data_IF_898748200586
#
_entry.id   IF_898748200586
#
_cell.length_a   1.000
_cell.length_b   1.000
_cell.length_c   1.000
_cell.angle_alpha   90.00
_cell.angle_beta   90.00
_cell.angle_gamma   90.00
#
_symmetry.space_group_name_H-M   'P 1'
#
loop_
_entity.id
_entity.type
_entity.pdbx_description
1 polymer ?
#
# COMPACT_ATOMS: atom_id res chain seq x y z
N UNK A 1 4.21 47.18 5.12
CA UNK A 1 4.69 46.25 4.54
C UNK A 1 4.69 44.80 5.45
N UNK A 2 4.91 45.26 6.33
CA UNK A 2 4.89 43.68 7.45
C UNK A 2 3.83 43.08 7.98
N UNK A 3 2.29 43.78 7.46
CA UNK A 3 1.29 42.97 7.32
C UNK A 3 1.03 42.10 5.98
N UNK A 4 1.42 42.37 5.04
CA UNK A 4 1.14 42.17 3.61
C UNK A 4 2.34 40.65 3.67
N UNK A 5 3.54 40.76 3.98
CA UNK A 5 4.51 39.67 4.43
C UNK A 5 3.81 38.86 4.95
N UNK A 6 2.45 39.12 6.25
CA UNK A 6 2.29 38.02 6.93
C UNK A 6 1.18 37.44 6.80
N UNK A 7 1.05 37.50 5.64
CA UNK A 7 -0.25 37.25 5.14
C UNK A 7 0.00 36.17 3.59
N UNK A 8 1.40 37.00 2.98
CA UNK A 8 1.58 36.55 1.55
C UNK A 8 1.94 34.89 1.80
N UNK A 9 2.96 35.03 3.42
CA UNK A 9 3.95 33.60 3.59
C UNK A 9 3.11 32.41 3.44
N UNK A 10 1.85 32.90 4.23
CA UNK A 10 0.60 31.19 4.79
C UNK A 10 0.30 30.96 3.40
N UNK A 11 -0.38 32.37 3.00
CA UNK A 11 -0.87 31.93 1.24
C UNK A 11 0.06 31.25 0.61
N UNK A 12 1.19 31.93 -0.08
CA UNK A 12 2.51 30.67 -1.03
C UNK A 12 2.38 29.34 -0.23
N UNK A 13 3.15 29.84 0.74
CA UNK A 13 3.23 28.06 1.60
C UNK A 13 2.08 27.26 1.54
N UNK A 14 0.56 27.78 1.38
CA UNK A 14 -0.73 26.57 1.24
C UNK A 14 -1.22 26.31 0.07
N UNK A 15 -0.40 27.20 -1.12
CA UNK A 15 -1.04 26.94 -2.55
C UNK A 15 0.21 26.26 -2.96
N UNK A 16 1.67 25.95 -2.46
CA UNK A 16 2.86 25.57 -2.75
C UNK A 16 2.43 23.71 -2.02
N UNK A 17 2.18 23.68 -1.01
CA UNK A 17 1.66 22.49 -0.06
C UNK A 17 0.28 21.78 -0.55
N UNK A 18 -0.54 22.38 -1.38
CA UNK A 18 -1.52 22.00 -1.99
C UNK A 18 -1.13 21.06 -3.09
N UNK A 19 -0.06 21.64 -3.97
CA UNK A 19 -0.03 21.37 -5.30
C UNK A 19 1.03 20.19 -4.88
N UNK A 20 2.04 20.45 -4.10
CA UNK A 20 2.97 19.02 -3.79
C UNK A 20 2.26 17.79 -3.44
N UNK A 21 0.76 18.34 -2.66
CA UNK A 21 0.11 16.84 -1.95
C UNK A 21 -0.79 16.25 -3.28
N UNK A 22 -1.35 17.41 -4.23
CA UNK A 22 -2.13 17.30 -5.55
C UNK A 22 -1.11 16.49 -6.10
N UNK A 23 0.36 16.65 -6.22
CA UNK A 23 1.36 16.12 -7.13
C UNK A 23 1.62 14.63 -6.68
N UNK A 24 1.59 14.49 -5.29
CA UNK A 24 1.83 13.03 -5.15
C UNK A 24 0.51 12.57 -4.95
N UNK A 25 -0.52 12.57 -4.73
CA UNK A 25 -1.62 11.94 -4.80
C UNK A 25 -2.02 11.28 -6.23
N UNK A 26 -1.44 12.24 -7.34
CA UNK A 26 -1.51 11.74 -8.39
C UNK A 26 -0.58 11.00 -9.12
N UNK A 27 0.58 10.96 -8.40
CA UNK A 27 1.48 9.59 -8.60
C UNK A 27 1.13 8.15 -8.31
N UNK A 28 0.27 8.37 -7.25
CA UNK A 28 -0.25 7.11 -6.98
C UNK A 28 -0.97 6.66 -7.83
N UNK A 29 -2.44 7.29 -9.12
CA UNK A 29 -2.84 6.66 -9.59
C UNK A 29 -1.75 6.34 -11.05
N UNK A 30 -1.32 7.98 -11.40
CA UNK A 30 -0.83 7.83 -12.60
C UNK A 30 1.00 8.24 -12.56
N UNK A 31 1.57 7.08 -11.95
CA UNK A 31 3.06 7.40 -11.50
C UNK A 31 4.05 7.47 -12.96
N UNK A 32 5.02 8.35 -12.77
CA UNK A 32 5.25 9.22 -13.82
C UNK A 32 6.91 8.07 -14.41
N UNK A 33 6.85 7.21 -13.74
CA UNK A 33 7.77 6.20 -13.86
C UNK A 33 7.64 4.75 -14.25
N UNK A 34 5.76 4.75 -14.47
CA UNK A 34 5.25 3.46 -14.99
C UNK A 34 4.76 2.73 -14.48
N UNK A 35 4.44 2.59 -12.87
CA UNK A 35 4.00 2.06 -11.99
C UNK A 35 3.73 2.27 -10.98
N UNK A 36 2.12 2.70 -11.34
CA UNK A 36 1.05 3.33 -10.09
C UNK A 36 1.38 2.43 -8.88
N UNK A 37 1.09 3.20 -7.60
CA UNK A 37 1.04 2.11 -6.34
C UNK A 37 -0.72 1.31 -6.95
N UNK A 38 -1.44 2.35 -6.97
CA UNK A 38 -3.26 1.49 -7.20
C UNK A 38 -3.04 0.24 -8.39
N UNK A 39 -2.22 0.55 -9.17
CA UNK A 39 -2.48 -1.12 -10.05
C UNK A 39 -1.60 -2.00 -9.21
N UNK A 40 -0.31 -1.76 -8.91
CA UNK A 40 0.34 -2.64 -8.32
C UNK A 40 -0.74 -3.23 -7.18
N UNK A 41 -1.79 -2.65 -6.04
CA UNK A 41 -2.32 -2.88 -5.19
C UNK A 41 -3.60 -4.08 -5.88
N UNK A 42 -3.90 -3.52 -6.59
CA UNK A 42 -5.23 -4.47 -7.81
C UNK A 42 -4.75 -5.89 -7.34
N UNK A 43 -3.44 -5.81 -8.21
CA UNK A 43 -2.54 -7.09 -9.04
C UNK A 43 -2.39 -8.05 -7.46
N UNK A 44 -1.52 -7.27 -6.87
CA UNK A 44 -1.65 -8.45 -5.22
C UNK A 44 -3.03 -8.64 -4.78
N UNK A 45 -3.97 -7.81 -5.29
CA UNK A 45 -5.57 -8.81 -4.23
C UNK A 45 -5.71 -9.61 -5.03
N UNK A 46 -5.75 -9.31 -6.64
CA UNK A 46 -6.16 -10.38 -7.59
C UNK A 46 -5.43 -11.91 -7.25
N UNK A 47 -3.89 -11.67 -6.89
CA UNK A 47 -2.82 -12.79 -6.98
C UNK A 47 -3.42 -13.20 -5.00
N UNK A 48 -3.59 -12.39 -3.92
CA UNK A 48 -4.35 -13.00 -3.16
C UNK A 48 -5.49 -13.84 -2.91
N UNK A 49 -6.33 -13.10 -3.79
CA UNK A 49 -7.85 -14.33 -4.10
C UNK A 49 -7.42 -15.48 -4.54
N UNK A 50 -6.40 -15.55 -5.72
CA UNK A 50 -6.10 -16.62 -6.22
C UNK A 50 -5.62 -18.04 -5.13
N UNK A 51 -4.32 -17.11 -4.47
CA UNK A 51 -3.49 -17.93 -3.38
C UNK A 51 -4.75 -18.46 -2.28
N UNK A 52 -6.28 -17.76 -2.31
CA UNK A 52 -7.14 -18.72 -1.18
C UNK A 52 -7.43 -19.20 -2.01
N UNK A 53 -7.99 -19.49 -3.09
CA UNK A 53 -8.93 -20.05 -3.75
C UNK A 53 -7.96 -21.59 -3.86
N UNK A 54 -6.61 -21.53 -4.35
CA UNK A 54 -5.93 -22.51 -4.12
C UNK A 54 -5.87 -23.40 -2.96
N UNK A 55 -5.48 -22.70 -1.57
CA UNK A 55 -5.78 -23.01 -0.02
C UNK A 55 -6.95 -23.83 -0.18
N UNK A 56 -7.99 -23.21 -0.30
CA UNK A 56 -9.40 -23.97 0.24
C UNK A 56 -9.66 -25.33 -0.74
N UNK A 57 -8.89 -25.55 -2.08
CA UNK A 57 -8.77 -27.00 -1.86
C UNK A 57 -8.26 -28.05 -1.29
N UNK A 58 -7.52 -27.85 -0.23
CA UNK A 58 -6.65 -28.78 0.66
C UNK A 58 -7.14 -28.70 2.68
N UNK A 59 -7.90 -27.57 2.35
CA UNK A 59 -8.93 -27.46 3.63
C UNK A 59 -8.91 -28.99 4.53
N UNK A 60 -9.26 -29.84 3.96
CA UNK A 60 -9.37 -30.86 4.01
C UNK A 60 -8.02 -32.51 4.58
N UNK A 61 -7.15 -32.00 3.90
CA UNK A 61 -5.44 -32.29 4.02
C UNK A 61 -5.21 -31.41 5.19
N UNK A 62 -5.17 -30.28 5.11
CA UNK A 62 -4.72 -29.19 6.32
C UNK A 62 -5.20 -28.36 7.00
N UNK A 63 -6.25 -29.08 7.96
CA UNK A 63 -6.60 -27.97 8.16
C UNK A 63 -6.43 -26.43 8.85
N UNK A 64 -5.21 -26.18 9.31
CA UNK A 64 -4.43 -25.05 9.62
C UNK A 64 -4.80 -24.09 8.36
N UNK A 65 -5.03 -24.24 7.32
CA UNK A 65 -5.27 -23.77 6.37
C UNK A 65 -6.69 -22.60 6.45
N UNK A 66 -7.43 -22.77 7.38
CA UNK A 66 -8.64 -22.18 7.34
C UNK A 66 -8.53 -21.05 7.89
N UNK A 67 -8.07 -20.99 8.94
CA UNK A 67 -7.50 -19.69 10.00
C UNK A 67 -6.70 -18.66 9.14
N UNK A 68 -5.89 -19.13 8.06
CA UNK A 68 -5.03 -18.73 7.28
C UNK A 68 -5.97 -17.76 6.16
N UNK A 69 -6.87 -18.87 5.67
CA UNK A 69 -7.83 -18.24 4.37
C UNK A 69 -7.92 -17.05 5.07
N UNK A 70 -8.81 -17.24 6.04
CA UNK A 70 -9.97 -16.33 6.84
C UNK A 70 -9.45 -15.08 6.52
N UNK A 71 -8.06 -15.35 7.64
CA UNK A 71 -6.99 -13.90 7.72
C UNK A 71 -6.81 -13.28 6.55
N UNK A 72 -6.29 -13.93 5.75
CA UNK A 72 -5.94 -13.08 3.89
C UNK A 72 -6.96 -13.03 3.19
N UNK A 73 -8.41 -13.55 3.55
CA UNK A 73 -9.51 -13.27 3.45
C UNK A 73 -9.88 -11.89 3.48
N UNK A 74 -9.84 -11.43 4.97
CA UNK A 74 -10.26 -10.31 5.63
C UNK A 74 -9.30 -9.08 5.17
N UNK A 75 -7.64 -9.33 5.01
CA UNK A 75 -7.13 -7.67 4.80
C UNK A 75 -7.05 -8.07 3.12
N UNK A 76 -7.47 -8.61 1.99
CA UNK A 76 -8.14 -8.26 0.80
C UNK A 76 -9.52 -7.56 1.11
N UNK A 77 -10.42 -7.86 1.71
CA UNK A 77 -11.70 -7.31 2.17
C UNK A 77 -10.89 -6.18 2.42
N UNK A 78 -10.64 -5.60 3.33
CA UNK A 78 -10.00 -4.23 3.73
C UNK A 78 -9.47 -3.59 3.00
N UNK A 79 -8.57 -4.11 2.19
CA UNK A 79 -8.01 -3.31 1.31
C UNK A 79 -8.61 -2.58 -0.21
N UNK A 80 -9.55 -3.63 -0.59
CA UNK A 80 -10.44 -3.17 -0.97
C UNK A 80 -11.86 -2.09 -0.31
N UNK A 81 -12.14 -1.96 0.52
CA UNK A 81 -12.68 -0.68 1.33
C UNK A 81 -11.87 0.10 1.51
N UNK A 82 -10.26 0.12 1.77
CA UNK A 82 -9.54 1.40 2.40
C UNK A 82 -9.33 2.63 1.18
N UNK A 83 -9.63 2.55 -0.17
CA UNK A 83 -9.73 3.28 -1.12
C UNK A 83 -10.04 4.85 -0.83
N UNK A 84 -8.99 5.95 -0.81
CA UNK A 84 -9.26 6.86 -0.42
C UNK A 84 -8.47 7.32 0.84
N UNK A 85 -8.00 6.55 2.07
CA UNK A 85 -7.57 6.27 3.02
C UNK A 85 -5.69 6.25 2.68
N UNK A 86 -4.76 6.43 2.32
CA UNK A 86 -3.40 6.06 1.83
C UNK A 86 -2.85 5.72 3.25
N UNK A 87 -3.46 5.90 4.46
CA UNK A 87 -2.30 5.47 5.95
C UNK A 87 -3.01 3.68 6.02
N UNK A 88 -4.27 3.83 5.29
CA UNK A 88 -4.81 2.73 5.83
C UNK A 88 -4.76 1.66 4.88
N UNK A 89 -4.64 2.07 3.91
CA UNK A 89 -4.32 1.08 2.39
C UNK A 89 -2.96 0.94 2.53
N UNK A 90 -2.18 1.48 2.91
CA UNK A 90 -0.48 1.23 3.10
C UNK A 90 -0.43 0.27 4.41
N UNK A 91 -1.09 0.55 5.66
CA UNK A 91 -1.07 -0.57 6.36
C UNK A 91 -1.46 -1.96 6.19
N UNK A 92 -2.26 -1.80 5.19
CA UNK A 92 -3.54 -2.81 4.84
C UNK A 92 -2.96 -3.56 3.78
N UNK A 93 -2.10 -3.35 2.86
CA UNK A 93 -1.19 -3.90 2.10
C UNK A 93 -0.33 -4.59 2.76
N UNK A 94 0.59 -4.13 3.75
CA UNK A 94 1.74 -4.72 4.38
C UNK A 94 1.06 -6.10 4.84
N UNK A 95 0.12 -5.76 5.44
CA UNK A 95 -0.75 -7.03 5.97
C UNK A 95 -1.40 -8.15 5.28
N UNK A 96 -1.73 -7.60 4.27
CA UNK A 96 -2.07 -8.68 3.05
C UNK A 96 -1.23 -9.11 2.94
N UNK A 97 0.07 -8.55 2.42
CA UNK A 97 1.33 -9.43 2.17
C UNK A 97 2.26 -10.27 3.04
N UNK A 98 1.92 -9.85 4.47
CA UNK A 98 2.23 -10.99 5.29
C UNK A 98 1.58 -12.38 5.91
N UNK A 99 0.06 -11.66 5.57
CA UNK A 99 -0.98 -12.83 5.82
C UNK A 99 -0.85 -13.91 4.54
N UNK A 100 -0.48 -13.52 3.16
CA UNK A 100 -0.10 -14.76 2.35
C UNK A 100 0.95 -15.11 2.57
N UNK A 101 2.24 -14.69 2.88
CA UNK A 101 3.53 -15.47 3.18
C UNK A 101 3.04 -16.28 4.08
N UNK A 102 2.12 -16.23 5.14
CA UNK A 102 1.85 -17.19 6.23
C UNK A 102 0.63 -18.14 5.70
N UNK A 103 -0.02 -18.08 4.41
CA UNK A 103 -0.51 -19.10 4.04
C UNK A 103 -0.02 -19.48 3.18
N UNK A 104 1.11 -18.92 2.23
CA UNK A 104 2.14 -20.02 1.23
C UNK A 104 3.00 -20.90 2.08
N UNK A 105 3.25 -20.56 3.34
CA UNK A 105 4.46 -21.13 4.44
C UNK A 105 3.81 -22.24 4.62
N UNK A 106 2.49 -22.49 4.89
CA UNK A 106 1.26 -23.25 5.56
C UNK A 106 0.91 -24.53 4.16
N UNK A 107 0.66 -23.78 3.09
CA UNK A 107 0.66 -24.80 1.85
C UNK A 107 1.73 -25.34 1.50
N UNK A 108 2.36 -24.64 1.94
CA UNK A 108 4.36 -25.66 1.50
C UNK A 108 4.62 -26.82 2.30
N UNK A 109 3.52 -27.12 3.44
CA UNK A 109 3.33 -28.01 4.60
C UNK A 109 2.72 -29.01 3.95
N UNK A 110 1.50 -28.89 2.97
CA UNK A 110 0.52 -29.26 2.70
C UNK A 110 0.85 -30.69 1.22
N UNK A 111 0.43 -31.68 1.42
CA UNK A 111 0.36 -32.77 0.20
C UNK A 111 -0.60 -32.39 -1.08
N UNK A 112 0.50 -31.39 -2.05
CA UNK A 112 -0.56 -30.50 -2.98
C UNK A 112 -0.24 -31.67 -4.23
N UNK A 113 -1.32 -31.62 -4.53
CA UNK A 113 -1.94 -32.25 -6.13
C UNK A 113 -0.76 -31.94 -6.87
N UNK A 114 -0.11 -32.82 -8.12
CA UNK A 114 1.34 -32.62 -8.79
C UNK A 114 0.85 -31.47 -9.53
N UNK A 115 -0.26 -31.34 -10.08
CA UNK A 115 -0.79 -29.97 -11.01
C UNK A 115 -0.76 -28.84 -10.27
N UNK A 116 -0.89 -28.79 -8.99
CA UNK A 116 -0.99 -27.56 -7.75
C UNK A 116 0.65 -27.04 -7.30
N UNK A 117 1.69 -27.92 -7.51
CA UNK A 117 2.95 -27.89 -6.59
C UNK A 117 3.32 -26.79 -7.06
N UNK A 118 3.63 -26.36 -8.15
CA UNK A 118 4.09 -24.81 -8.76
C UNK A 118 2.98 -23.39 -8.28
N UNK A 119 1.99 -23.65 -8.18
CA UNK A 119 1.04 -22.07 -8.27
C UNK A 119 1.60 -21.87 -6.91
N UNK A 120 1.99 -22.11 -5.49
CA UNK A 120 2.26 -21.49 -4.31
C UNK A 120 3.41 -20.85 -4.70
N UNK A 121 4.74 -21.23 -5.35
CA UNK A 121 5.76 -20.47 -5.70
C UNK A 121 5.31 -19.08 -6.37
N UNK A 122 4.47 -19.74 -7.78
CA UNK A 122 4.13 -18.34 -8.92
C UNK A 122 3.52 -17.24 -8.07
N UNK A 123 2.70 -17.33 -7.05
CA UNK A 123 1.40 -17.11 -6.56
C UNK A 123 2.49 -15.73 -5.59
N UNK A 124 2.90 -16.60 -4.63
CA UNK A 124 4.07 -15.25 -4.01
C UNK A 124 4.42 -14.84 -4.58
N UNK A 125 5.86 -15.18 -5.46
CA UNK A 125 6.62 -14.46 -6.47
C UNK A 125 5.96 -13.51 -7.44
N UNK A 126 4.59 -13.70 -8.00
CA UNK A 126 4.21 -12.72 -8.77
C UNK A 126 3.65 -11.17 -7.40
N UNK A 127 3.39 -11.56 -6.41
CA UNK A 127 3.30 -10.77 -5.15
C UNK A 127 4.01 -9.75 -4.55
N UNK A 128 5.32 -10.56 -4.79
CA UNK A 128 6.52 -9.82 -4.15
C UNK A 128 7.23 -9.38 -5.53
N UNK A 129 6.98 -9.06 -6.36
CA UNK A 129 7.23 -8.50 -7.69
C UNK A 129 6.58 -7.82 -7.88
N UNK A 130 4.96 -7.42 -7.41
CA UNK A 130 4.13 -6.16 -7.68
C UNK A 130 4.52 -5.10 -6.68
N UNK A 131 5.35 -5.56 -4.98
CA UNK A 131 5.29 -4.62 -4.05
C UNK A 131 6.82 -4.40 -4.18
N UNK A 132 7.39 -4.93 -5.39
CA UNK A 132 8.95 -4.49 -6.02
C UNK A 132 8.73 -3.48 -6.63
N UNK A 133 7.71 -3.26 -7.25
CA UNK A 133 7.74 -2.23 -8.07
C UNK A 133 6.64 -1.14 -7.58
N UNK A 134 6.06 -1.33 -6.30
CA UNK A 134 5.45 -0.43 -5.57
C UNK A 134 6.66 0.38 -4.80
N UNK A 135 7.90 -0.17 -4.45
CA UNK A 135 8.69 0.07 -3.37
C UNK A 135 9.38 1.10 -4.49
N UNK A 136 9.18 1.31 -5.69
CA UNK A 136 10.26 1.79 -6.85
C UNK A 136 9.43 2.83 -7.27
N UNK A 137 8.09 2.83 -6.72
CA UNK A 137 6.99 3.96 -7.43
C UNK A 137 7.56 5.40 -7.45
N UNK A 138 7.30 6.11 -7.68
CA UNK A 138 7.84 7.95 -7.80
C UNK A 138 7.24 8.55 -6.26
N UNK A 139 5.94 8.13 -6.21
CA UNK A 139 4.91 8.39 -5.15
C UNK A 139 5.19 7.74 -3.86
N UNK A 140 6.10 7.32 -3.35
CA UNK A 140 7.04 7.19 -2.13
C UNK A 140 8.16 8.04 -2.13
N UNK A 141 9.01 8.37 -2.92
CA UNK A 141 9.64 9.52 -2.82
C UNK A 141 8.36 11.16 -3.06
N UNK A 142 7.73 11.20 -3.63
CA UNK A 142 7.02 12.44 -3.40
C UNK A 142 6.46 12.50 -2.00
N UNK A 143 6.26 11.72 -1.63
CA UNK A 143 5.30 11.61 -0.11
C UNK A 143 5.99 11.56 0.98
N UNK A 144 7.46 11.42 0.81
CA UNK A 144 8.83 11.52 1.70
C UNK A 144 9.36 13.05 1.40
N UNK A 145 9.04 13.82 0.45
CA UNK A 145 9.22 14.81 0.08
C UNK A 145 8.17 16.12 1.05
N UNK A 146 7.27 15.60 0.77
CA UNK A 146 5.68 16.24 1.25
C UNK A 146 5.90 16.43 2.57
N UNK A 147 6.17 15.03 3.24
CA UNK A 147 6.16 15.09 4.58
C UNK A 147 7.24 15.91 5.18
N UNK A 148 8.34 15.77 4.62
CA UNK A 148 9.39 16.62 4.72
C UNK A 148 9.56 18.24 4.80
N UNK A 149 8.57 18.82 3.79
CA UNK A 149 7.98 20.08 3.84
C UNK A 149 7.27 20.54 4.88
N UNK A 150 6.21 19.20 5.37
CA UNK A 150 5.39 19.92 6.20
C UNK A 150 6.03 19.74 7.82
N UNK A 151 6.90 19.46 8.11
CA UNK A 151 7.88 19.39 9.20
C UNK A 151 8.65 20.86 9.33
N UNK A 152 8.67 21.25 8.30
CA UNK A 152 9.99 22.93 8.39
C UNK A 152 9.13 24.03 8.67
N UNK A 153 9.88 25.06 9.53
CA UNK A 153 9.04 26.16 9.90
C UNK A 153 8.48 27.33 8.34
N UNK A 154 7.37 28.01 8.52
CA UNK A 154 6.48 27.81 9.25
C UNK A 154 5.50 26.90 9.55
N UNK A 155 5.70 25.80 8.20
CA UNK A 155 4.65 24.84 8.48
C UNK A 155 4.24 24.05 9.40
N UNK A 156 5.03 23.87 10.30
CA UNK A 156 4.79 22.75 11.41
C UNK A 156 3.82 23.41 12.00
N UNK A 157 3.85 25.11 12.81
CA UNK A 157 3.08 25.43 13.64
C UNK A 157 1.89 25.69 13.03
N UNK A 158 1.85 25.58 11.31
CA UNK A 158 0.72 25.82 10.74
C UNK A 158 -0.64 24.56 10.63
N UNK A 159 0.82 22.97 10.30
CA UNK A 159 -0.20 22.19 9.87
C UNK A 159 -1.20 21.79 11.23
N UNK A 160 -1.35 21.75 12.25
CA UNK A 160 -2.52 21.53 13.12
C UNK A 160 -3.35 22.22 12.92
N UNK A 161 -3.40 23.35 12.36
CA UNK A 161 -4.80 24.46 12.22
C UNK A 161 -5.28 24.46 10.40
N UNK A 162 -4.42 23.85 9.80
CA UNK A 162 -4.80 23.43 8.44
C UNK A 162 -5.20 22.20 8.10
N UNK A 163 -5.03 21.46 9.30
CA UNK A 163 -5.67 19.86 8.84
C UNK A 163 -5.16 18.91 7.50
N UNK A 164 -3.73 19.37 7.43
CA UNK A 164 -3.08 18.62 6.67
C UNK A 164 -2.19 17.19 7.15
N UNK A 165 -2.58 16.50 6.69
CA UNK A 165 -1.87 14.96 8.00
C UNK A 165 -0.82 14.62 6.76
N UNK A 166 0.47 14.37 7.23
CA UNK A 166 1.48 13.15 6.75
C UNK A 166 1.04 12.52 5.40
N UNK A 167 1.25 12.13 4.40
CA UNK A 167 1.17 11.12 3.41
C UNK A 167 1.98 9.96 3.63
N UNK A 168 1.47 8.42 3.67
CA UNK A 168 1.63 7.73 3.57
C UNK A 168 2.67 6.91 2.55
N UNK A 169 3.46 6.27 2.82
CA UNK A 169 4.58 5.58 1.87
C UNK A 169 4.00 4.21 1.89
N UNK A 170 4.14 3.51 0.71
CA UNK A 170 4.26 2.07 0.65
C UNK A 170 5.22 0.91 0.43
N UNK A 171 6.58 1.81 0.70
CA UNK A 171 6.95 1.06 0.61
C UNK A 171 7.76 0.27 2.21
N UNK A 172 8.36 -0.93 1.87
CA UNK A 172 9.36 -1.50 3.24
C UNK A 172 10.35 -0.56 3.50
N UNK A 173 10.08 0.03 4.80
CA UNK A 173 11.39 0.57 5.48
C UNK A 173 12.93 -0.27 5.71
#
# INVERSE_FOLDING_TARGET
>A
MVVMILVAVPWGVHNSLTKLREYAEGSYYYDNTGYAIYDGIDVREATANNLITLARKYTDVNTNLVGLIDELDYNVRLSQNSYGNFEEEAQVNQAMGDAAQALYEELKKTELEETDQKYPDQLIAQMESEQDKINRSSYNDDAREFNARLEKFPVNLLRGLAGVSPLATFDYE
#
